data_IF_457897723621
#
_entry.id   IF_457897723621
#
_cell.length_a   1.000
_cell.length_b   1.000
_cell.length_c   1.000
_cell.angle_alpha   90.00
_cell.angle_beta   90.00
_cell.angle_gamma   90.00
#
_symmetry.space_group_name_H-M   'P 1'
#
loop_
_entity.id
_entity.type
_entity.pdbx_description
1 polymer ?
#
# COMPACT_ATOMS: atom_id res chain seq x y z
N UNK A 1 19.82 -10.29 33.00
CA UNK A 1 20.73 -9.10 33.86
C UNK A 1 20.08 -7.98 32.53
N UNK A 2 19.81 -6.46 32.54
CA UNK A 2 18.94 -5.50 31.60
C UNK A 2 20.60 -4.92 30.97
N UNK A 3 20.86 -5.21 29.39
CA UNK A 3 21.77 -4.23 28.85
C UNK A 3 21.92 -2.93 29.41
N UNK A 4 22.99 -1.89 28.98
CA UNK A 4 23.33 -0.87 29.32
C UNK A 4 22.29 0.04 28.37
N UNK A 5 21.70 -0.76 26.98
CA UNK A 5 20.68 0.63 25.89
C UNK A 5 19.63 -1.06 25.83
N UNK A 6 18.02 -0.09 26.25
CA UNK A 6 17.56 -1.19 25.55
C UNK A 6 16.69 -0.38 24.96
N UNK A 7 15.81 -1.48 23.71
CA UNK A 7 15.15 -0.89 22.55
C UNK A 7 13.62 -0.67 23.37
N UNK A 8 13.10 -2.53 24.20
CA UNK A 8 12.35 -2.66 23.98
C UNK A 8 12.93 -3.48 25.74
N UNK A 9 11.34 -3.82 26.44
CA UNK A 9 11.09 -4.60 27.83
C UNK A 9 11.59 -6.49 27.34
N UNK A 10 11.82 -7.05 28.42
CA UNK A 10 11.99 -8.71 27.30
C UNK A 10 10.71 -9.18 27.33
N UNK A 11 10.44 -10.25 26.51
CA UNK A 11 9.29 -11.25 26.30
C UNK A 11 9.07 -11.09 27.65
N UNK A 12 7.22 -11.29 27.68
CA UNK A 12 6.63 -12.05 28.99
C UNK A 12 6.83 -13.24 29.73
N UNK A 13 7.64 -13.45 30.52
CA UNK A 13 8.16 -14.25 31.43
C UNK A 13 9.69 -15.40 30.85
N UNK A 14 10.07 -13.84 30.31
CA UNK A 14 11.57 -13.93 30.11
C UNK A 14 12.66 -13.05 30.70
N UNK A 15 13.92 -12.88 30.71
CA UNK A 15 14.94 -11.84 31.12
C UNK A 15 15.20 -11.40 29.88
N UNK A 16 14.83 -11.73 28.61
CA UNK A 16 15.49 -11.33 27.45
C UNK A 16 14.81 -10.21 26.80
N UNK A 17 16.10 -9.20 27.04
CA UNK A 17 16.21 -7.69 26.52
C UNK A 17 15.87 -7.68 25.32
N UNK A 18 15.60 -6.97 24.38
CA UNK A 18 15.38 -6.27 23.14
C UNK A 18 16.65 -5.50 23.10
N UNK A 19 18.09 -5.43 22.92
CA UNK A 19 18.83 -4.35 23.12
C UNK A 19 18.90 -3.53 22.12
N UNK A 20 19.17 -2.00 22.27
CA UNK A 20 19.13 -1.12 20.93
C UNK A 20 19.69 -1.49 19.87
N UNK A 21 20.90 -2.22 20.02
CA UNK A 21 21.43 -2.14 18.96
C UNK A 21 21.41 -3.43 17.84
N UNK A 22 20.47 -4.66 18.47
CA UNK A 22 20.31 -5.53 17.95
C UNK A 22 18.91 -4.88 16.82
N UNK A 23 17.90 -4.38 17.98
CA UNK A 23 16.83 -3.31 17.16
C UNK A 23 16.97 -2.71 15.87
N UNK A 24 18.02 -1.88 16.07
CA UNK A 24 18.21 -0.54 15.27
C UNK A 24 18.98 -1.88 13.72
N UNK A 25 19.80 -2.64 14.07
CA UNK A 25 20.24 -3.64 12.86
C UNK A 25 19.12 -4.21 12.15
N UNK A 26 18.52 -5.16 12.79
CA UNK A 26 17.08 -5.50 12.57
C UNK A 26 16.51 -4.63 11.76
N UNK A 27 15.64 -3.02 12.03
CA UNK A 27 14.65 -2.37 11.83
C UNK A 27 15.65 -2.14 10.12
N UNK A 28 17.37 -1.56 10.40
CA UNK A 28 17.99 -0.94 9.16
C UNK A 28 17.96 -2.09 8.31
N UNK A 29 18.32 -3.68 8.38
CA UNK A 29 18.60 -4.48 7.57
C UNK A 29 16.95 -4.38 6.39
N UNK A 30 15.80 -4.95 7.36
CA UNK A 30 14.30 -4.77 6.51
C UNK A 30 14.32 -3.61 5.80
N UNK A 31 14.29 -2.46 6.25
CA UNK A 31 14.04 -1.05 5.97
C UNK A 31 14.84 -1.05 4.68
N UNK A 32 15.85 -1.18 4.57
CA UNK A 32 16.84 -1.45 3.49
C UNK A 32 16.56 -2.18 2.74
N UNK A 33 16.12 -3.58 2.59
CA UNK A 33 15.70 -4.33 1.74
C UNK A 33 14.43 -4.13 0.89
N UNK A 34 13.28 -3.96 1.88
CA UNK A 34 12.29 -3.12 1.75
C UNK A 34 12.41 -2.16 0.33
N UNK A 35 13.28 -1.21 0.74
CA UNK A 35 13.62 0.31 0.00
C UNK A 35 14.31 -0.33 -1.13
N UNK A 36 15.50 -1.16 -1.27
CA UNK A 36 15.81 -1.28 -2.35
C UNK A 36 14.89 -1.70 -3.97
N UNK A 37 13.56 -2.16 -3.88
CA UNK A 37 12.69 -2.51 -4.68
C UNK A 37 12.89 -1.02 -5.40
N UNK A 38 12.55 0.15 -4.97
CA UNK A 38 12.47 1.37 -5.71
C UNK A 38 13.51 2.07 -5.58
N UNK A 39 14.80 1.49 -5.12
CA UNK A 39 16.25 2.48 -5.44
C UNK A 39 16.22 3.54 -4.09
N UNK A 40 15.55 2.77 -3.08
CA UNK A 40 15.66 3.85 -2.00
C UNK A 40 16.47 3.65 -0.51
N UNK A 41 17.64 2.47 -0.74
CA UNK A 41 17.80 2.17 0.45
C UNK A 41 18.96 2.74 1.22
N UNK A 42 19.32 3.72 0.39
CA UNK A 42 20.01 4.64 1.27
C UNK A 42 19.02 5.42 2.50
N UNK A 43 18.31 6.38 1.64
CA UNK A 43 17.38 7.04 2.69
C UNK A 43 16.95 6.01 3.72
N UNK A 44 16.23 4.82 3.70
CA UNK A 44 15.62 4.12 4.41
C UNK A 44 17.01 3.85 5.56
N UNK A 45 17.90 3.42 5.37
CA UNK A 45 19.45 3.05 5.88
C UNK A 45 19.31 4.08 7.21
N UNK A 46 19.56 5.01 6.53
CA UNK A 46 19.82 6.45 7.19
C UNK A 46 19.02 6.85 8.14
N UNK A 47 17.56 6.73 7.44
CA UNK A 47 16.33 7.25 8.27
C UNK A 47 16.29 5.69 9.61
N UNK A 48 16.72 4.73 9.35
CA UNK A 48 16.54 3.50 10.32
C UNK A 48 17.74 3.60 11.34
N UNK A 49 18.92 4.10 10.94
CA UNK A 49 19.85 4.33 11.42
C UNK A 49 19.89 5.44 12.53
N UNK A 50 18.84 6.21 12.85
CA UNK A 50 18.80 7.24 13.90
C UNK A 50 16.89 7.23 14.44
N UNK A 51 15.98 6.62 13.73
CA UNK A 51 14.60 6.46 14.28
C UNK A 51 14.80 6.42 15.30
N UNK A 52 15.62 5.45 16.66
CA UNK A 52 15.27 5.54 17.53
C UNK A 52 16.66 5.99 18.62
N UNK A 53 17.38 7.06 17.64
CA UNK A 53 18.65 7.72 18.87
C UNK A 53 18.11 8.24 20.25
N UNK A 54 16.85 8.99 20.41
CA UNK A 54 16.31 8.97 21.57
C UNK A 54 16.38 8.46 22.44
N UNK A 55 16.29 6.75 22.54
CA UNK A 55 16.39 5.81 23.32
C UNK A 55 17.60 5.91 23.69
N UNK A 56 18.68 6.27 23.61
CA UNK A 56 19.74 6.36 24.55
C UNK A 56 19.76 7.57 25.43
N UNK A 57 18.54 8.36 25.23
CA UNK A 57 17.97 9.03 26.71
C UNK A 57 18.41 8.27 27.75
N UNK A 58 19.03 8.48 29.02
CA UNK A 58 18.65 8.07 30.80
C UNK A 58 17.42 8.13 30.74
N UNK A 59 16.42 9.07 30.60
CA UNK A 59 15.17 9.04 31.08
C UNK A 59 14.32 7.99 30.38
N UNK A 60 14.56 7.47 29.56
CA UNK A 60 13.84 6.13 28.31
C UNK A 60 14.28 5.24 28.89
N UNK A 61 16.13 4.91 29.33
CA UNK A 61 16.11 3.39 29.59
C UNK A 61 15.91 3.61 30.92
N UNK A 62 15.48 4.49 32.02
CA UNK A 62 14.77 4.16 33.84
C UNK A 62 13.51 4.13 32.66
N UNK A 63 12.86 4.57 32.06
CA UNK A 63 11.41 4.31 31.44
C UNK A 63 10.64 2.82 31.60
N UNK A 64 11.73 2.21 30.42
CA UNK A 64 11.72 0.58 30.10
C UNK A 64 12.18 -0.34 31.84
N UNK A 65 13.07 0.55 32.26
CA UNK A 65 13.01 -0.26 33.88
C UNK A 65 11.64 -0.31 34.41
N UNK A 66 11.26 0.37 34.76
CA UNK A 66 9.80 0.80 35.11
C UNK A 66 9.00 -0.10 34.23
N UNK A 67 8.71 0.15 33.45
CA UNK A 67 8.13 -1.19 33.08
C UNK A 67 7.94 -2.30 32.84
N UNK A 68 9.40 -2.85 33.12
CA UNK A 68 9.60 -4.10 33.40
C UNK A 68 8.97 -4.43 34.83
N UNK A 69 9.79 -3.85 35.90
CA UNK A 69 9.38 -3.83 37.04
C UNK A 69 8.10 -3.90 37.12
N UNK A 70 6.68 -2.83 37.16
CA UNK A 70 5.79 -2.93 36.70
C UNK A 70 4.70 -4.23 36.16
N UNK A 71 5.21 -4.86 35.02
CA UNK A 71 5.24 -6.44 34.26
C UNK A 71 5.55 -7.17 35.65
N UNK A 72 6.70 -7.24 36.32
CA UNK A 72 6.80 -8.45 37.17
C UNK A 72 6.24 -8.07 38.59
N UNK A 73 5.22 -6.90 38.78
CA UNK A 73 4.43 -6.51 39.59
C UNK A 73 3.16 -7.31 39.65
N UNK A 74 3.24 -7.06 38.33
CA UNK A 74 1.28 -7.57 38.06
C UNK A 74 0.85 -6.06 37.82
N UNK A 75 1.05 -4.96 37.84
CA UNK A 75 0.70 -3.37 38.01
C UNK A 75 0.83 -2.67 36.92
N UNK A 76 0.01 -1.46 36.47
CA UNK A 76 -0.09 -1.18 34.96
C UNK A 76 1.43 -0.31 35.59
N UNK A 77 2.30 0.42 33.73
CA UNK A 77 3.18 0.37 33.37
C UNK A 77 2.96 2.26 33.11
N UNK A 78 3.89 2.96 33.67
CA UNK A 78 3.48 4.50 33.90
C UNK A 78 2.80 4.82 32.70
N UNK A 79 2.16 5.67 33.28
CA UNK A 79 1.16 5.95 32.31
C UNK A 79 1.86 7.33 31.04
N UNK A 80 2.77 7.83 31.54
CA UNK A 80 3.78 8.84 30.59
C UNK A 80 4.75 8.35 29.90
N UNK A 81 4.85 8.16 28.58
CA UNK A 81 6.19 7.49 27.98
C UNK A 81 7.50 9.05 27.83
N UNK A 82 8.05 8.44 27.47
CA UNK A 82 9.45 9.53 27.40
C UNK A 82 9.59 9.80 25.99
N UNK A 83 9.33 10.69 25.53
CA UNK A 83 9.64 11.21 24.13
C UNK A 83 10.88 10.81 23.58
N UNK A 84 11.25 10.01 22.48
CA UNK A 84 12.36 9.76 21.83
C UNK A 84 12.54 9.74 19.97
N UNK A 85 11.43 10.06 19.51
CA UNK A 85 11.63 9.82 18.10
C UNK A 85 12.16 11.20 17.74
N UNK A 86 12.33 12.37 18.39
CA UNK A 86 12.31 13.53 17.61
C UNK A 86 14.21 13.77 17.37
N UNK A 87 14.92 13.01 18.93
CA UNK A 87 16.43 13.48 18.48
C UNK A 87 17.41 13.00 17.20
N UNK A 88 16.75 11.69 16.48
CA UNK A 88 17.27 11.66 14.98
C UNK A 88 17.10 12.14 14.18
N UNK A 89 15.84 12.98 14.21
CA UNK A 89 15.44 14.10 12.98
C UNK A 89 16.46 14.87 13.11
N UNK A 90 16.47 15.35 14.33
CA UNK A 90 17.63 16.91 15.23
C UNK A 90 18.83 16.85 14.19
N UNK A 91 19.25 15.40 15.13
CA UNK A 91 20.81 15.12 14.33
C UNK A 91 20.48 15.09 12.38
N UNK A 92 19.91 14.62 11.78
CA UNK A 92 19.47 14.16 10.31
C UNK A 92 19.59 15.83 10.16
N UNK A 93 18.94 16.44 10.92
CA UNK A 93 19.24 18.23 10.17
C UNK A 93 20.43 18.84 10.03
N UNK A 94 20.87 18.19 11.00
CA UNK A 94 21.88 19.42 11.60
C UNK A 94 23.51 18.83 11.32
N UNK A 95 23.25 17.82 10.90
CA UNK A 95 24.04 16.74 9.39
C UNK A 95 23.73 17.57 8.37
N UNK A 96 23.12 18.11 7.97
CA UNK A 96 22.44 19.08 6.83
C UNK A 96 21.85 17.54 5.87
N UNK A 97 21.25 16.58 6.08
CA UNK A 97 20.22 15.35 6.12
C UNK A 97 18.86 16.04 5.90
N UNK A 98 18.43 17.01 6.01
CA UNK A 98 16.88 17.10 6.47
C UNK A 98 15.72 16.54 6.16
N UNK A 99 16.01 16.30 4.77
CA UNK A 99 14.95 15.20 4.05
C UNK A 99 14.58 14.05 4.83
N UNK A 100 15.63 13.16 5.62
CA UNK A 100 14.96 12.48 6.66
C UNK A 100 14.59 12.49 7.85
N UNK A 101 13.86 14.02 8.15
CA UNK A 101 13.58 14.37 9.43
C UNK A 101 12.19 14.50 9.63
N UNK A 102 11.23 14.24 8.54
CA UNK A 102 9.91 13.55 8.45
C UNK A 102 10.10 12.14 9.02
N UNK A 103 11.09 11.42 8.52
CA UNK A 103 10.63 10.08 8.07
C UNK A 103 10.94 9.46 9.56
N UNK A 104 12.32 9.95 10.29
CA UNK A 104 12.60 9.76 11.36
C UNK A 104 11.70 10.14 12.42
N UNK A 105 11.48 11.34 12.77
CA UNK A 105 10.19 12.07 13.67
C UNK A 105 8.94 11.51 13.47
N UNK A 106 8.44 11.17 12.13
CA UNK A 106 7.04 10.38 12.69
C UNK A 106 7.24 9.22 12.78
N UNK A 107 7.72 8.07 12.92
CA UNK A 107 7.79 6.76 12.73
C UNK A 107 6.79 6.20 13.84
N UNK A 108 6.50 7.04 14.59
CA UNK A 108 5.45 6.43 15.44
C UNK A 108 4.03 6.94 15.18
N UNK A 109 4.32 8.42 14.65
CA UNK A 109 2.82 9.14 14.98
C UNK A 109 2.22 9.59 14.02
N UNK A 110 3.00 9.14 12.52
CA UNK A 110 2.85 9.40 10.99
C UNK A 110 3.65 10.96 10.34
N UNK A 111 3.21 11.57 9.47
CA UNK A 111 3.92 12.49 8.86
C UNK A 111 3.39 13.72 9.40
N UNK A 112 4.06 14.91 9.68
CA UNK A 112 3.78 15.87 10.37
C UNK A 112 3.68 17.00 9.50
N UNK A 113 3.14 17.87 9.52
CA UNK A 113 2.83 19.33 8.24
C UNK A 113 4.42 19.56 8.86
N UNK A 114 4.85 20.41 7.85
CA UNK A 114 5.94 20.95 7.51
C UNK A 114 6.47 22.31 8.87
N UNK A 115 5.63 22.55 9.28
CA UNK A 115 5.37 23.88 10.10
C UNK A 115 5.51 23.33 11.29
N UNK A 116 5.08 22.23 11.78
CA UNK A 116 4.85 21.27 13.08
C UNK A 116 5.93 20.89 13.13
N UNK A 117 6.59 20.47 12.08
CA UNK A 117 8.00 19.11 12.38
C UNK A 117 8.93 20.62 12.93
N UNK A 118 9.03 21.41 12.10
CA UNK A 118 10.33 22.65 12.28
C UNK A 118 9.88 22.94 13.47
N UNK A 119 8.99 23.51 14.22
CA UNK A 119 8.42 23.79 15.73
C UNK A 119 9.24 23.16 17.04
N UNK A 120 8.86 21.62 16.61
CA UNK A 120 9.80 20.22 17.19
C UNK A 120 10.80 20.46 17.43
N UNK A 121 11.72 20.33 15.85
CA UNK A 121 13.20 20.41 15.64
C UNK A 121 13.99 21.33 16.47
N UNK A 122 13.16 23.04 17.00
CA UNK A 122 13.78 24.21 17.07
C UNK A 122 13.26 24.64 18.65
N UNK A 123 12.53 23.28 18.65
CA UNK A 123 12.22 23.37 20.69
C UNK A 123 13.65 23.04 21.80
N UNK A 124 13.41 24.25 22.67
CA UNK A 124 14.16 24.75 23.41
C UNK A 124 14.71 23.61 24.32
N UNK A 125 13.98 22.94 25.00
CA UNK A 125 13.50 21.69 26.00
C UNK A 125 14.31 20.89 25.78
N UNK A 126 14.02 20.26 24.19
CA UNK A 126 14.48 19.13 23.47
C UNK A 126 15.93 19.19 22.98
N UNK A 127 15.97 20.92 22.44
CA UNK A 127 17.81 21.30 22.22
C UNK A 127 18.68 21.16 23.83
N UNK A 128 17.94 21.13 24.69
CA UNK A 128 19.29 21.41 26.19
C UNK A 128 19.59 19.49 26.08
N UNK A 129 18.14 18.96 25.99
CA UNK A 129 18.91 17.27 26.83
C UNK A 129 19.44 16.17 25.15
N UNK A 130 19.77 17.24 24.22
CA UNK A 130 20.17 16.35 23.00
C UNK A 130 21.72 15.84 23.02
N UNK A 131 22.21 17.20 23.71
CA UNK A 131 23.69 16.25 23.59
C UNK A 131 24.46 15.30 24.45
N UNK A 132 23.06 15.16 25.69
CA UNK A 132 23.52 14.21 26.38
C UNK A 132 23.25 12.89 25.98
N UNK A 133 21.74 13.08 25.07
CA UNK A 133 21.35 11.69 24.25
C UNK A 133 22.80 11.56 23.19
N UNK A 134 23.55 12.47 22.38
CA UNK A 134 24.48 12.33 21.61
C UNK A 134 25.46 11.76 21.98
N UNK A 135 25.75 11.86 23.63
CA UNK A 135 26.80 11.43 24.48
C UNK A 135 26.76 10.01 24.61
N UNK A 136 25.46 9.72 25.08
CA UNK A 136 24.89 8.47 25.29
C UNK A 136 25.23 7.34 23.91
N UNK A 137 24.57 8.00 22.79
CA UNK A 137 24.24 7.20 21.91
C UNK A 137 26.09 6.83 21.22
N UNK A 138 26.71 7.83 21.57
CA UNK A 138 28.30 7.77 20.90
C UNK A 138 28.84 6.67 21.68
N UNK A 139 28.51 6.63 23.00
CA UNK A 139 29.35 5.53 24.60
C UNK A 139 28.39 4.22 23.86
N UNK A 140 27.46 4.02 23.23
CA UNK A 140 26.81 2.64 22.65
C UNK A 140 27.11 2.68 21.27
N UNK A 141 27.96 3.36 20.91
CA UNK A 141 28.42 3.12 19.32
C UNK A 141 27.79 3.67 18.17
N UNK A 142 26.69 3.97 18.59
CA UNK A 142 25.96 4.59 17.55
C UNK A 142 26.54 5.13 16.43
N UNK A 143 26.71 5.48 14.99
CA UNK A 143 27.62 6.15 14.05
C UNK A 143 26.70 7.40 14.08
N UNK A 144 27.13 8.41 14.53
CA UNK A 144 26.51 9.83 14.47
C UNK A 144 27.03 11.13 13.17
N UNK A 145 27.68 10.60 12.38
CA UNK A 145 27.82 11.00 10.79
C UNK A 145 27.34 10.13 9.98
N UNK A 146 27.37 10.88 8.55
CA UNK A 146 27.18 10.81 7.41
C UNK A 146 27.84 9.81 6.62
N UNK A 147 27.48 8.94 5.93
CA UNK A 147 29.01 8.14 5.13
C UNK A 147 29.64 8.77 4.19
N UNK A 148 30.61 8.62 4.31
CA UNK A 148 31.66 9.77 3.03
C UNK A 148 31.44 9.74 2.21
N UNK A 149 30.85 8.39 1.44
CA UNK A 149 30.13 8.22 -0.08
C UNK A 149 29.11 8.81 -0.29
N UNK A 150 28.23 9.05 0.44
CA UNK A 150 26.77 9.21 0.23
C UNK A 150 26.66 10.18 -0.92
N UNK A 151 27.04 11.21 -0.95
CA UNK A 151 26.89 12.38 -2.05
C UNK A 151 27.39 10.97 -3.66
N UNK A 152 27.56 9.65 -3.49
CA UNK A 152 27.83 8.98 -4.42
C UNK A 152 26.84 8.03 -4.94
N UNK A 153 26.55 7.63 -3.40
CA UNK A 153 25.19 6.72 -3.23
C UNK A 153 24.11 7.29 -3.24
N UNK A 154 23.32 8.46 -2.75
CA UNK A 154 22.37 9.08 -2.81
C UNK A 154 21.64 9.34 -4.12
N UNK A 155 20.34 8.81 -4.88
CA UNK A 155 20.06 9.18 -5.59
C UNK A 155 18.83 9.75 -5.53
N UNK A 156 18.34 11.15 -5.50
CA UNK A 156 16.98 12.01 -5.34
C UNK A 156 16.43 11.99 -6.52
N UNK A 157 15.44 11.88 -6.78
CA UNK A 157 14.73 12.20 -8.01
C UNK A 157 14.70 14.07 -8.37
N UNK A 158 14.93 14.33 -9.48
CA UNK A 158 14.73 15.83 -9.91
C UNK A 158 13.53 16.38 -9.68
N UNK A 159 12.52 15.79 -9.92
CA UNK A 159 10.80 16.29 -9.63
C UNK A 159 10.69 16.37 -7.65
N UNK A 160 9.86 17.58 -7.41
CA UNK A 160 9.86 17.28 -6.33
C UNK A 160 8.60 16.44 -5.45
N UNK A 161 7.75 15.56 -6.54
CA UNK A 161 7.00 14.92 -6.05
C UNK A 161 7.53 13.68 -5.91
N UNK A 162 8.88 13.30 -7.20
CA UNK A 162 9.30 12.03 -6.68
C UNK A 162 10.11 12.13 -5.53
N UNK A 163 10.69 13.32 -4.92
CA UNK A 163 11.21 12.99 -3.83
C UNK A 163 10.11 13.05 -3.31
N UNK A 164 9.17 13.63 -2.95
CA UNK A 164 8.44 12.96 -1.48
C UNK A 164 7.32 11.78 -1.68
N UNK A 165 7.28 11.43 -3.19
CA UNK A 165 6.94 9.90 -2.93
C UNK A 165 7.95 9.00 -2.70
N UNK A 166 9.43 9.47 -2.79
CA UNK A 166 10.76 8.20 -2.34
C UNK A 166 10.32 8.60 -0.87
N UNK A 167 10.29 9.74 -0.59
CA UNK A 167 10.45 9.86 1.20
C UNK A 167 9.53 9.45 1.74
N UNK A 168 8.42 9.05 1.23
CA UNK A 168 6.76 8.45 1.75
C UNK A 168 7.40 6.98 1.73
N UNK A 169 7.95 6.42 0.66
CA UNK A 169 7.76 5.12 0.15
C UNK A 169 9.18 4.26 1.79
N UNK A 170 10.23 5.15 1.26
CA UNK A 170 11.49 5.11 2.62
C UNK A 170 10.44 5.12 3.85
N UNK A 171 9.85 6.25 3.84
CA UNK A 171 9.15 5.95 5.34
C UNK A 171 8.75 5.00 5.98
N UNK A 172 7.17 4.36 4.86
CA UNK A 172 6.65 2.68 4.62
C UNK A 172 7.96 2.01 5.31
N UNK A 173 8.94 1.48 4.36
CA UNK A 173 9.84 0.63 4.67
C UNK A 173 9.98 0.83 6.33
N UNK A 174 10.57 2.18 6.73
CA UNK A 174 11.37 2.23 7.95
C UNK A 174 10.05 2.09 9.13
N UNK A 175 8.89 2.38 9.00
CA UNK A 175 7.97 2.03 9.54
C UNK A 175 7.16 0.35 9.87
N UNK A 176 7.39 -0.01 8.42
CA UNK A 176 7.18 -1.44 8.81
C UNK A 176 7.94 -2.33 9.39
N UNK A 177 9.17 -2.32 9.23
CA UNK A 177 10.68 -2.64 9.90
C UNK A 177 10.57 -2.49 10.90
N UNK A 178 10.37 -1.49 11.39
CA UNK A 178 10.23 -1.03 13.30
C UNK A 178 9.04 -1.98 13.90
N UNK A 179 8.08 -1.88 13.06
CA UNK A 179 6.76 -2.91 13.43
C UNK A 179 7.03 -4.30 14.12
N UNK A 180 7.67 -4.84 12.52
CA UNK A 180 7.74 -6.09 12.15
C UNK A 180 8.71 -6.86 13.41
N UNK A 181 9.74 -6.03 13.25
CA UNK A 181 11.16 -5.81 14.41
C UNK A 181 10.44 -5.81 15.84
N UNK A 182 10.00 -4.80 16.29
CA UNK A 182 9.10 -5.74 17.55
C UNK A 182 8.48 -6.50 17.54
N UNK A 183 7.56 -6.70 16.80
CA UNK A 183 6.29 -7.82 16.80
C UNK A 183 7.47 -9.48 17.00
N UNK A 184 8.23 -9.57 15.95
CA UNK A 184 9.25 -10.68 16.19
C UNK A 184 9.96 -11.14 17.54
N UNK A 185 10.50 -9.65 18.11
CA UNK A 185 11.08 -9.69 19.76
C UNK A 185 9.79 -9.99 20.34
N UNK A 186 8.65 -10.16 20.77
CA UNK A 186 7.72 -10.12 21.27
C UNK A 186 7.01 -11.88 20.72
N UNK A 187 6.53 -11.75 20.14
CA UNK A 187 6.18 -12.97 18.88
C UNK A 187 6.75 -13.82 18.05
N UNK A 188 7.55 -14.61 18.40
CA UNK A 188 8.33 -15.58 17.43
C UNK A 188 7.20 -16.21 16.68
N UNK A 189 6.01 -16.96 17.02
CA UNK A 189 5.20 -17.13 16.63
C UNK A 189 4.23 -17.19 15.31
N UNK A 190 4.08 -15.67 15.19
CA UNK A 190 3.35 -14.70 14.36
C UNK A 190 4.15 -14.76 13.43
N UNK A 191 5.60 -14.63 13.44
CA UNK A 191 6.48 -14.21 12.02
C UNK A 191 6.35 -15.34 11.28
N UNK A 192 6.44 -16.75 11.87
CA UNK A 192 6.60 -17.67 11.07
C UNK A 192 5.14 -18.04 10.39
N UNK A 193 3.74 -17.48 10.60
CA UNK A 193 2.79 -17.46 9.91
C UNK A 193 2.93 -16.85 8.68
N UNK A 194 3.71 -15.46 8.80
CA UNK A 194 3.76 -14.95 7.44
C UNK A 194 4.54 -15.53 6.01
N UNK A 195 5.43 -16.41 6.65
CA UNK A 195 6.21 -17.31 5.20
C UNK A 195 4.88 -17.80 4.32
N UNK A 196 4.52 -18.57 4.40
CA UNK A 196 3.62 -19.73 3.79
C UNK A 196 2.90 -19.07 2.54
N UNK A 197 3.11 -18.06 1.85
CA UNK A 197 2.46 -17.43 0.69
C UNK A 197 2.51 -18.19 -0.80
N UNK A 198 1.14 -18.47 -1.36
CA UNK A 198 1.57 -19.02 -2.57
C UNK A 198 2.20 -18.06 -3.92
N UNK A 199 3.18 -18.50 -4.79
CA UNK A 199 4.13 -17.80 -5.69
C UNK A 199 2.83 -17.66 -6.57
N UNK A 200 3.08 -15.78 -7.11
CA UNK A 200 2.18 -15.57 -8.85
C UNK A 200 2.26 -16.91 -9.64
N UNK A 201 3.00 -17.50 -10.09
CA UNK A 201 3.20 -18.43 -10.93
C UNK A 201 1.97 -19.46 -10.60
N UNK A 202 1.79 -19.95 -9.44
CA UNK A 202 1.12 -21.12 -8.52
C UNK A 202 -0.39 -20.06 -8.90
N UNK A 203 -0.52 -19.29 -8.52
CA UNK A 203 -2.15 -18.37 -8.58
C UNK A 203 -2.35 -18.78 -10.46
N UNK A 204 -1.47 -18.07 -11.25
CA UNK A 204 -1.81 -17.91 -12.92
C UNK A 204 -2.18 -19.54 -13.69
N UNK A 205 -1.28 -20.19 -12.73
CA UNK A 205 -2.42 -21.66 -13.09
C UNK A 205 -2.84 -22.48 -12.65
N UNK A 206 -3.31 -22.12 -11.81
CA UNK A 206 -4.45 -22.36 -10.69
C UNK A 206 -6.06 -21.47 -11.81
N UNK A 207 -5.20 -20.19 -12.15
CA UNK A 207 -6.51 -19.57 -12.94
C UNK A 207 -6.75 -19.89 -14.18
N UNK A 208 -5.60 -20.39 -14.87
CA UNK A 208 -5.46 -21.34 -16.15
C UNK A 208 -6.44 -22.52 -16.34
N UNK A 209 -6.19 -23.07 -15.25
CA UNK A 209 -6.77 -24.46 -14.99
C UNK A 209 -8.44 -23.86 -15.37
N UNK A 210 -8.72 -23.31 -14.43
CA UNK A 210 -10.07 -22.74 -14.30
C UNK A 210 -10.82 -22.42 -15.17
N UNK A 211 -10.18 -21.39 -16.32
CA UNK A 211 -10.79 -20.79 -17.02
C UNK A 211 -10.39 -21.99 -18.50
N UNK A 212 -9.89 -22.77 -18.20
CA UNK A 212 -9.95 -24.17 -19.54
C UNK A 212 -11.19 -25.07 -18.95
N UNK A 213 -11.49 -25.14 -17.50
CA UNK A 213 -12.46 -26.04 -17.31
C UNK A 213 -13.94 -25.08 -17.95
N UNK A 214 -14.40 -23.97 -17.43
CA UNK A 214 -15.31 -23.09 -18.18
C UNK A 214 -15.39 -22.94 -19.60
N UNK A 215 -14.44 -22.83 -20.30
CA UNK A 215 -14.02 -22.94 -21.31
C UNK A 215 -14.52 -24.40 -22.34
N UNK A 216 -14.18 -25.76 -21.41
CA UNK A 216 -14.88 -26.79 -21.95
C UNK A 216 -16.24 -27.03 -21.68
N UNK A 217 -16.78 -26.29 -20.72
CA UNK A 217 -18.13 -26.57 -20.68
C UNK A 217 -19.27 -25.34 -20.88
N UNK A 218 -18.10 -24.10 -21.66
CA UNK A 218 -19.27 -23.05 -22.61
C UNK A 218 -20.22 -23.32 -23.44
N UNK A 219 -20.89 -23.15 -23.67
CA UNK A 219 -22.04 -22.71 -24.71
C UNK A 219 -21.19 -22.14 -26.52
N UNK A 220 -21.31 -22.51 -27.31
CA UNK A 220 -21.06 -21.34 -28.09
C UNK A 220 -22.01 -20.20 -28.54
N UNK A 221 -21.82 -18.98 -27.54
CA UNK A 221 -22.37 -18.00 -27.70
C UNK A 221 -21.86 -16.70 -28.06
N UNK A 222 -22.18 -15.45 -28.63
CA UNK A 222 -22.14 -14.56 -29.20
C UNK A 222 -21.06 -14.04 -28.08
N UNK A 223 -21.89 -14.02 -26.80
CA UNK A 223 -20.84 -13.11 -25.51
C UNK A 223 -19.89 -14.43 -25.18
N UNK A 224 -20.17 -15.63 -25.37
CA UNK A 224 -18.61 -16.44 -24.66
C UNK A 224 -17.77 -16.27 -25.91
N UNK A 225 -17.67 -16.06 -27.56
CA UNK A 225 -16.64 -15.80 -27.97
C UNK A 225 -16.17 -14.04 -27.88
N UNK A 226 -17.04 -13.12 -27.62
CA UNK A 226 -16.67 -11.73 -26.89
C UNK A 226 -15.41 -12.07 -25.85
N UNK A 227 -16.18 -12.94 -24.66
CA UNK A 227 -15.00 -13.43 -23.64
C UNK A 227 -13.80 -14.15 -24.12
N UNK A 228 -14.04 -15.11 -24.63
CA UNK A 228 -12.30 -15.56 -25.44
C UNK A 228 -11.87 -14.66 -26.32
N UNK A 229 -11.96 -14.13 -26.90
CA UNK A 229 -11.60 -12.80 -27.69
C UNK A 229 -10.94 -11.54 -26.62
N UNK A 230 -11.19 -11.31 -25.63
CA UNK A 230 -11.17 -10.73 -24.32
C UNK A 230 -9.82 -11.30 -23.95
N UNK A 231 -9.99 -12.37 -23.32
CA UNK A 231 -9.22 -13.52 -22.73
C UNK A 231 -8.10 -13.85 -23.68
N UNK A 232 -7.80 -14.01 -24.40
CA UNK A 232 -6.89 -13.63 -25.56
C UNK A 232 -6.13 -12.73 -25.62
N UNK A 233 -6.61 -11.45 -25.83
CA UNK A 233 -6.14 -9.76 -26.16
C UNK A 233 -5.23 -9.98 -24.56
N UNK A 234 -5.64 -9.78 -23.44
CA UNK A 234 -4.92 -10.10 -22.12
C UNK A 234 -3.85 -10.82 -21.99
N UNK A 235 -3.94 -12.11 -22.20
CA UNK A 235 -2.64 -13.21 -22.59
C UNK A 235 -1.92 -13.05 -23.66
N UNK A 236 -2.22 -11.97 -24.35
CA UNK A 236 -1.10 -11.83 -25.57
C UNK A 236 -0.27 -10.42 -25.21
N UNK A 237 -1.08 -9.22 -24.46
CA UNK A 237 -1.03 -7.75 -23.73
C UNK A 237 0.00 -8.22 -22.71
N UNK A 238 -0.01 -9.41 -21.99
CA UNK A 238 0.93 -9.17 -21.00
C UNK A 238 2.24 -9.61 -20.84
N UNK A 239 2.69 -9.74 -22.47
CA UNK A 239 3.97 -9.62 -23.01
C UNK A 239 4.67 -8.17 -22.99
N UNK A 240 3.92 -6.99 -23.46
CA UNK A 240 3.98 -5.96 -23.15
C UNK A 240 4.74 -5.32 -22.04
N UNK A 241 6.06 -4.33 -22.86
CA UNK A 241 6.71 -3.48 -20.86
C UNK A 241 5.96 -3.26 -20.11
N UNK A 242 6.45 -3.28 -18.34
CA UNK A 242 5.66 -2.43 -17.49
C UNK A 242 5.39 -1.34 -17.98
N UNK A 243 3.85 -0.83 -17.47
CA UNK A 243 3.73 0.92 -17.54
C UNK A 243 1.94 0.78 -17.74
N UNK A 244 1.40 1.74 -18.46
CA UNK A 244 -0.26 2.07 -18.07
C UNK A 244 -0.85 1.39 -19.37
N UNK A 245 -2.06 0.79 -18.66
CA UNK A 245 -2.36 -0.37 -19.89
C UNK A 245 -4.07 0.19 -19.45
N UNK A 246 -5.02 -0.03 -20.51
CA UNK A 246 -6.42 0.04 -20.77
C UNK A 246 -6.83 -1.47 -21.10
N UNK A 247 -8.26 -2.02 -19.88
CA UNK A 247 -8.98 -2.36 -20.46
C UNK A 247 -9.80 -2.21 -20.62
N UNK A 248 -10.24 -2.02 -21.78
CA UNK A 248 -12.12 -1.63 -22.29
C UNK A 248 -13.13 -2.79 -22.81
N UNK A 249 -13.97 -2.89 -21.79
CA UNK A 249 -14.58 -4.11 -21.75
C UNK A 249 -16.04 -3.80 -21.88
N UNK A 250 -17.38 -4.42 -22.61
CA UNK A 250 -18.36 -3.91 -22.44
C UNK A 250 -18.89 -5.02 -20.91
N UNK A 251 -19.64 -4.45 -20.60
CA UNK A 251 -20.65 -5.40 -19.23
C UNK A 251 -21.00 -6.71 -20.14
N UNK A 252 -20.00 -8.27 -18.87
CA UNK A 252 -20.42 -9.05 -19.20
C UNK A 252 -19.52 -9.71 -20.48
N UNK A 253 -18.56 -9.19 -21.08
CA UNK A 253 -17.64 -9.52 -21.70
C UNK A 253 -16.21 -10.02 -21.07
N UNK A 254 -16.24 -10.49 -19.79
CA UNK A 254 -15.40 -11.07 -19.00
C UNK A 254 -14.46 -10.12 -18.60
N UNK A 255 -14.53 -9.31 -17.98
CA UNK A 255 -13.60 -8.05 -17.54
C UNK A 255 -12.17 -8.47 -16.58
N UNK A 256 -12.92 -9.45 -15.21
CA UNK A 256 -12.82 -9.66 -14.39
C UNK A 256 -11.61 -10.69 -14.21
N UNK A 257 -12.14 -11.85 -14.90
CA UNK A 257 -11.18 -12.91 -14.78
C UNK A 257 -9.76 -12.50 -16.18
N UNK A 258 -10.39 -12.45 -17.44
CA UNK A 258 -9.47 -11.58 -17.77
C UNK A 258 -8.50 -10.60 -17.77
N UNK A 259 -8.79 -9.81 -16.83
CA UNK A 259 -8.09 -8.97 -16.41
C UNK A 259 -7.13 -9.63 -15.52
N UNK A 260 -7.69 -10.34 -14.23
CA UNK A 260 -6.71 -10.74 -13.55
C UNK A 260 -5.64 -11.90 -14.28
N UNK A 261 -5.94 -12.43 -15.52
CA UNK A 261 -5.03 -13.48 -16.22
C UNK A 261 -3.73 -12.83 -16.87
N UNK A 262 -4.26 -11.64 -17.55
CA UNK A 262 -3.20 -10.20 -17.92
C UNK A 262 -2.34 -9.84 -16.92
N UNK A 263 -3.01 -9.66 -15.76
CA UNK A 263 -2.48 -9.11 -14.11
C UNK A 263 -1.12 -10.03 -13.67
N UNK A 264 -1.63 -11.17 -13.40
CA UNK A 264 -0.69 -12.53 -12.81
C UNK A 264 0.68 -12.57 -13.82
N UNK A 265 -0.31 -12.88 -15.56
CA UNK A 265 1.14 -13.48 -16.43
C UNK A 265 2.27 -12.41 -16.66
N UNK A 266 1.80 -11.20 -16.46
CA UNK A 266 2.87 -9.99 -17.06
C UNK A 266 3.32 -10.03 -15.82
N UNK A 267 3.06 -9.99 -14.48
CA UNK A 267 3.99 -9.78 -13.23
C UNK A 267 4.73 -11.01 -13.29
N UNK A 268 4.30 -12.17 -13.54
CA UNK A 268 4.95 -13.29 -13.67
C UNK A 268 6.15 -12.74 -14.75
N UNK A 269 5.85 -12.27 -16.31
CA UNK A 269 6.98 -12.51 -16.97
C UNK A 269 7.98 -11.28 -16.68
N UNK A 270 7.20 -10.19 -16.27
CA UNK A 270 8.24 -8.84 -15.34
C UNK A 270 9.04 -9.20 -14.11
N UNK A 271 8.93 -10.13 -13.27
CA UNK A 271 9.17 -10.50 -11.78
C UNK A 271 8.71 -9.47 -11.11
N UNK A 272 7.55 -8.77 -11.37
CA UNK A 272 6.40 -8.07 -10.07
C UNK A 272 6.24 -9.14 -9.36
N UNK A 273 6.30 -8.33 -8.24
CA UNK A 273 6.04 -9.13 -6.28
C UNK A 273 4.35 -9.33 -6.02
N UNK A 274 3.46 -8.76 -6.96
CA UNK A 274 2.15 -8.45 -6.18
C UNK A 274 1.07 -8.16 -7.23
N UNK A 275 -0.08 -8.87 -7.27
CA UNK A 275 -1.22 -8.12 -7.66
C UNK A 275 -1.77 -7.65 -6.98
N UNK A 276 -2.58 -5.97 -7.47
CA UNK A 276 -3.77 -5.91 -6.34
C UNK A 276 -4.99 -4.79 -7.34
N UNK A 277 -5.70 -5.55 -6.93
CA UNK A 277 -7.25 -5.40 -7.70
C UNK A 277 -8.09 -3.95 -6.73
N UNK A 278 -8.42 -3.26 -7.26
CA UNK A 278 -9.35 -2.37 -6.58
C UNK A 278 -10.36 -1.65 -7.11
N UNK A 279 -11.41 -2.23 -6.48
CA UNK A 279 -12.76 -1.93 -6.68
C UNK A 279 -13.90 -1.33 -6.13
N UNK A 280 -14.10 -0.22 -6.94
CA UNK A 280 -14.67 1.11 -5.79
C UNK A 280 -16.59 0.61 -5.22
N UNK A 281 -16.84 -0.36 -5.12
CA UNK A 281 -18.15 -0.53 -4.22
C UNK A 281 -17.47 -1.73 -3.26
N UNK A 282 -18.23 -1.51 -2.11
CA UNK A 282 -18.17 -2.73 -1.34
C UNK A 282 -19.22 -3.59 -1.36
N UNK A 283 -20.25 -3.31 -2.17
CA UNK A 283 -20.92 -4.95 -2.65
C UNK A 283 -20.62 -5.34 -3.79
N UNK A 284 -19.50 -4.68 -4.65
CA UNK A 284 -18.66 -5.63 -5.21
C UNK A 284 -17.64 -6.41 -5.12
N UNK A 285 -16.91 -5.97 -4.10
CA UNK A 285 -15.47 -6.61 -3.57
C UNK A 285 -16.20 -7.75 -2.70
N UNK A 286 -17.25 -7.92 -2.33
CA UNK A 286 -17.41 -9.16 -1.68
C UNK A 286 -17.90 -10.17 -2.59
N UNK A 287 -17.96 -10.25 -4.13
CA UNK A 287 -18.39 -10.97 -4.53
C UNK A 287 -17.05 -11.07 -5.90
N UNK A 288 -16.22 -10.20 -6.05
CA UNK A 288 -15.00 -10.23 -6.29
C UNK A 288 -13.88 -11.29 -5.47
N UNK A 289 -14.16 -11.20 -4.33
CA UNK A 289 -13.50 -11.89 -3.59
C UNK A 289 -13.58 -13.46 -3.40
N UNK A 290 -15.18 -13.74 -3.16
CA UNK A 290 -15.59 -15.04 -3.36
C UNK A 290 -15.23 -15.25 -4.90
N UNK A 291 -15.44 -15.06 -5.96
CA UNK A 291 -14.77 -15.42 -7.11
C UNK A 291 -13.37 -16.18 -6.86
N UNK A 292 -12.42 -15.47 -6.41
CA UNK A 292 -11.21 -15.21 -6.28
C UNK A 292 -10.42 -16.44 -5.03
N UNK A 293 -11.38 -16.69 -4.27
CA UNK A 293 -11.17 -17.43 -3.17
C UNK A 293 -11.86 -18.36 -3.39
N UNK A 294 -12.78 -18.96 -4.84
CA UNK A 294 -13.12 -20.24 -5.13
C UNK A 294 -12.16 -20.97 -5.98
N UNK A 295 -11.30 -19.64 -6.49
CA UNK A 295 -9.93 -20.26 -7.96
C UNK A 295 -9.33 -20.54 -7.43
N UNK A 296 -8.44 -19.79 -5.97
CA UNK A 296 -7.50 -19.76 -5.15
C UNK A 296 -6.98 -20.39 -3.99
N UNK A 297 -8.33 -20.93 -3.09
CA UNK A 297 -8.36 -20.98 -1.76
C UNK A 297 -8.99 -19.45 -0.99
N UNK A 298 -9.12 -19.89 0.33
CA UNK A 298 -9.41 -18.33 1.07
C UNK A 298 -8.05 -17.80 1.51
N UNK A 299 -6.98 -18.91 2.10
CA UNK A 299 -5.62 -18.12 2.40
C UNK A 299 -4.73 -17.43 1.34
N UNK A 300 -4.90 -17.60 0.15
CA UNK A 300 -4.10 -17.00 -1.19
C UNK A 300 -4.60 -15.36 -1.36
N UNK A 301 -6.13 -14.86 -0.88
CA UNK A 301 -6.28 -13.88 -1.24
C UNK A 301 -6.58 -12.79 -0.12
N UNK A 302 -5.57 -11.71 -0.46
CA UNK A 302 -5.82 -10.85 0.99
C UNK A 302 -6.86 -9.68 1.12
N UNK A 303 -8.30 -10.19 1.14
CA UNK A 303 -9.26 -8.80 1.50
C UNK A 303 -9.43 -7.34 2.38
N UNK A 304 -9.27 -6.40 1.63
CA UNK A 304 -8.71 -5.31 2.58
C UNK A 304 -9.46 -3.58 2.40
N UNK A 305 -11.10 -3.48 3.00
CA UNK A 305 -11.92 -2.84 3.07
C UNK A 305 -12.06 -2.90 4.44
N UNK A 306 -13.11 -1.70 4.66
CA UNK A 306 -13.66 -0.96 5.69
C UNK A 306 -14.27 -2.28 6.93
N UNK A 307 -15.36 -2.91 5.82
CA UNK A 307 -16.03 -3.52 6.96
C UNK A 307 -15.37 -5.17 7.05
N UNK A 308 -14.26 -5.77 5.75
CA UNK A 308 -13.72 -6.74 6.18
C UNK A 308 -12.40 -6.39 7.25
N UNK A 309 -12.07 -4.94 7.58
CA UNK A 309 -11.72 -4.92 8.44
C UNK A 309 -12.00 -5.45 9.90
N UNK A 310 -13.56 -4.42 10.13
CA UNK A 310 -14.16 -4.82 11.26
C UNK A 310 -14.90 -6.09 11.71
N UNK A 311 -14.96 -7.11 10.60
CA UNK A 311 -14.82 -8.74 10.68
C UNK A 311 -13.43 -9.27 11.07
N UNK A 312 -12.35 -9.02 10.70
CA UNK A 312 -10.71 -9.39 11.15
C UNK A 312 -10.53 -9.26 12.49
N UNK A 313 -11.10 -8.08 13.11
CA UNK A 313 -10.80 -7.33 14.19
C UNK A 313 -12.19 -7.50 15.01
N UNK A 314 -13.05 -7.90 14.83
CA UNK A 314 -14.18 -8.61 15.64
C UNK A 314 -13.53 -9.38 16.98
N UNK A 315 -14.46 -9.64 18.05
CA UNK A 315 -14.18 -10.29 18.79
C UNK A 315 -14.72 -11.79 18.70
N UNK A 316 -14.87 -12.60 17.50
CA UNK A 316 -14.87 -13.96 17.42
C UNK A 316 -14.08 -14.88 18.12
N UNK A 317 -14.94 -15.61 18.65
CA UNK A 317 -13.60 -17.15 19.57
C UNK A 317 -13.18 -17.62 18.89
N UNK A 318 -13.22 -17.89 17.42
CA UNK A 318 -12.56 -18.07 16.12
C UNK A 318 -11.22 -17.66 15.88
N UNK A 319 -10.29 -18.01 16.73
CA UNK A 319 -8.73 -17.50 16.55
C UNK A 319 -7.82 -18.77 15.55
N UNK A 320 -8.70 -18.75 14.35
CA UNK A 320 -8.11 -19.14 13.43
C UNK A 320 -6.42 -18.48 12.88
N UNK A 321 -5.22 -19.44 12.85
CA UNK A 321 -4.09 -18.99 12.61
C UNK A 321 -4.60 -18.29 10.98
N UNK A 322 -5.10 -18.37 10.16
CA UNK A 322 -5.77 -18.35 8.83
C UNK A 322 -5.83 -16.62 8.75
N UNK A 323 -6.74 -16.33 10.11
CA UNK A 323 -7.47 -14.83 10.45
C UNK A 323 -6.74 -13.73 10.94
N UNK A 324 -5.45 -14.79 11.98
CA UNK A 324 -4.50 -13.66 12.48
C UNK A 324 -3.73 -13.46 10.76
N UNK A 325 -3.06 -14.59 10.35
CA UNK A 325 -2.43 -14.46 9.13
C UNK A 325 -3.18 -13.09 8.53
N UNK A 326 -3.77 -13.19 7.83
CA UNK A 326 -4.73 -11.83 7.08
C UNK A 326 -4.70 -10.78 7.59
N UNK A 327 -5.02 -10.77 8.57
CA UNK A 327 -4.89 -9.37 9.91
C UNK A 327 -3.53 -8.65 9.56
N UNK A 328 -2.41 -10.10 10.02
CA UNK A 328 -1.00 -9.46 9.58
C UNK A 328 -0.76 -8.63 8.27
N UNK A 329 -1.12 -9.23 7.21
CA UNK A 329 -0.87 -9.20 6.00
C UNK A 329 -1.78 -7.93 5.69
N UNK A 330 -2.60 -7.60 6.20
CA UNK A 330 -3.57 -6.37 5.66
C UNK A 330 -2.99 -4.94 6.32
N UNK A 331 -1.99 -4.81 6.95
CA UNK A 331 -1.40 -3.88 7.96
C UNK A 331 0.01 -3.67 7.09
N UNK A 332 0.55 -4.92 6.47
CA UNK A 332 1.52 -4.33 5.21
C UNK A 332 1.26 -4.59 3.53
N UNK A 333 0.06 -5.31 3.52
CA UNK A 333 0.07 -5.79 2.10
C UNK A 333 0.86 -6.83 1.81
N UNK A 334 1.54 -7.60 2.61
CA UNK A 334 2.37 -8.97 2.34
C UNK A 334 1.76 -9.76 1.57
N UNK A 335 0.92 -9.66 0.51
CA UNK A 335 0.05 -11.27 -0.09
C UNK A 335 0.70 -10.65 -1.69
N UNK A 336 0.67 -12.12 -1.85
CA UNK A 336 0.53 -12.30 -3.89
C UNK A 336 -0.87 -11.77 -4.83
N UNK A 337 -1.63 -11.48 -4.33
CA UNK A 337 -2.99 -11.23 -4.66
C UNK A 337 -3.66 -10.52 -3.45
N UNK A 338 -4.20 -9.22 -3.54
CA UNK A 338 -4.94 -8.16 -2.82
C UNK A 338 -6.01 -7.69 -3.80
N UNK A 339 -6.84 -7.53 -2.87
CA UNK A 339 -7.79 -7.38 -3.53
C UNK A 339 -8.69 -6.74 -2.32
N UNK A 340 -9.07 -5.07 -2.92
CA UNK A 340 -8.86 -3.41 -1.67
C UNK A 340 -9.78 -2.97 -2.70
N UNK A 341 -10.29 -2.20 -1.55
CA UNK A 341 -11.14 -0.83 -2.76
C UNK A 341 -10.44 0.29 -2.97
N UNK A 342 -10.84 0.86 -4.12
CA UNK A 342 -10.09 2.24 -4.58
C UNK A 342 -10.02 3.42 -3.38
N UNK A 343 -10.81 3.60 -2.78
CA UNK A 343 -10.26 4.61 -1.29
C UNK A 343 -9.17 3.56 -0.31
N UNK A 344 -9.42 3.01 0.03
CA UNK A 344 -8.08 2.05 0.54
C UNK A 344 -6.88 2.15 -0.18
N UNK A 345 -6.93 2.01 -1.65
CA UNK A 345 -5.63 2.17 -2.23
C UNK A 345 -5.01 3.36 -2.03
N UNK A 346 -5.93 4.63 -2.90
CA UNK A 346 -5.34 6.15 -2.55
C UNK A 346 -5.30 6.36 -1.11
N UNK A 347 -5.95 5.77 -0.26
CA UNK A 347 -5.73 6.19 1.20
C UNK A 347 -4.39 5.74 1.91
N UNK A 348 -3.95 4.98 1.46
CA UNK A 348 -3.12 3.97 1.40
C UNK A 348 -1.57 4.79 0.82
N UNK A 349 -1.69 5.46 -0.45
CA UNK A 349 -0.77 6.49 -1.09
C UNK A 349 -0.82 7.77 -0.73
N UNK A 350 -1.88 8.34 -0.36
CA UNK A 350 -1.71 9.68 0.31
C UNK A 350 -2.07 10.39 1.85
N UNK A 351 -2.46 9.06 2.91
CA UNK A 351 -2.52 8.59 4.07
C UNK A 351 -0.78 9.14 4.97
N UNK A 352 -1.19 9.93 6.15
CA UNK A 352 -0.26 10.59 6.38
C UNK A 352 0.53 9.67 7.87
N UNK A 353 -0.71 8.91 8.52
CA UNK A 353 -0.68 8.25 9.73
C UNK A 353 0.09 6.67 9.32
N UNK A 354 0.82 6.05 10.80
CA UNK A 354 1.54 4.99 10.27
C UNK A 354 0.73 3.83 9.91
N UNK A 355 -0.32 3.31 10.07
CA UNK A 355 -1.27 2.55 9.94
C UNK A 355 -1.41 2.54 8.65
N UNK A 356 -1.65 3.82 7.90
CA UNK A 356 -2.36 3.67 6.47
C UNK A 356 -0.83 3.77 5.82
N UNK A 357 0.26 4.87 5.71
CA UNK A 357 1.57 4.18 5.45
C UNK A 357 2.53 2.93 5.36
N UNK A 358 2.20 2.06 5.87
CA UNK A 358 2.75 0.83 6.34
C UNK A 358 3.15 0.16 5.00
N UNK A 359 2.18 0.44 4.51
CA UNK A 359 1.62 -0.72 3.40
C UNK A 359 2.21 -0.64 2.10
N UNK A 360 2.53 1.12 1.70
CA UNK A 360 2.62 1.48 0.75
C UNK A 360 3.90 0.96 -0.04
N UNK A 361 5.02 1.11 0.77
CA UNK A 361 6.25 0.44 0.19
C UNK A 361 6.57 -1.04 -0.80
N UNK A 362 5.15 -2.09 -0.20
CA UNK A 362 4.75 -2.96 -1.16
C UNK A 362 3.80 -2.74 -2.27
N UNK A 363 3.46 -1.10 -2.88
CA UNK A 363 3.01 -0.98 -4.04
C UNK A 363 3.75 -1.18 -5.08
N UNK A 364 5.47 -0.55 -4.69
CA UNK A 364 6.19 -1.04 -5.82
C UNK A 364 6.31 -2.16 -6.85
N UNK A 365 6.68 -2.28 -7.55
CA UNK A 365 6.53 -3.94 -8.26
C UNK A 365 5.48 -4.47 -8.24
N UNK A 366 4.07 -3.88 -8.64
CA UNK A 366 2.82 -4.36 -8.75
C UNK A 366 1.90 -4.35 -9.71
N UNK A 367 1.47 -5.15 -10.37
CA UNK A 367 0.32 -4.65 -11.06
C UNK A 367 -1.01 -4.38 -10.21
N UNK A 368 -1.20 -2.75 -10.69
CA UNK A 368 -2.16 -2.31 -10.05
C UNK A 368 -4.14 -2.35 -11.16
N UNK A 369 -4.69 -3.38 -10.70
CA UNK A 369 -6.02 -3.02 -11.29
C UNK A 369 -6.96 -2.24 -10.64
N UNK A 370 -7.49 -1.28 -11.89
CA UNK A 370 -8.29 0.06 -11.23
C UNK A 370 -9.59 -0.77 -12.02
N UNK A 371 -10.90 -0.79 -10.89
CA UNK A 371 -11.52 -1.63 -11.79
C UNK A 371 -12.47 -0.18 -11.57
N UNK A 372 -13.36 -0.21 -12.38
CA UNK A 372 -14.69 0.58 -12.76
C UNK A 372 -13.75 2.09 -12.87
N UNK A 373 -12.98 2.12 -13.42
CA UNK A 373 -11.89 3.54 -12.97
C UNK A 373 -12.49 5.49 -13.11
N UNK A 374 -13.84 4.95 -13.98
CA UNK A 374 -14.75 6.43 -14.28
C UNK A 374 -15.53 6.89 -13.38
N UNK A 375 -15.50 5.74 -12.24
CA UNK A 375 -15.89 6.27 -10.88
C UNK A 375 -14.90 7.01 -10.02
N UNK A 376 -13.53 7.57 -10.30
CA UNK A 376 -12.73 8.08 -9.85
C UNK A 376 -13.12 9.78 -9.36
N UNK A 377 -13.02 10.48 -7.95
CA UNK A 377 -13.69 11.16 -7.85
C UNK A 377 -12.47 12.63 -8.74
N UNK A 378 -13.66 13.40 -9.44
CA UNK A 378 -13.10 14.46 -10.65
C UNK A 378 -12.42 15.48 -9.86
N UNK A 379 -12.59 16.35 -8.41
CA UNK A 379 -11.89 16.35 -7.53
C UNK A 379 -10.29 16.18 -7.08
N UNK A 380 -10.15 14.45 -7.18
CA UNK A 380 -8.47 14.45 -7.11
C UNK A 380 -7.95 13.34 -8.15
N UNK A 381 -8.30 13.65 -9.34
CA UNK A 381 -7.87 13.02 -10.52
C UNK A 381 -6.92 13.72 -10.71
N UNK A 382 -5.90 14.66 -10.49
CA UNK A 382 -4.80 15.05 -10.89
C UNK A 382 -3.50 14.61 -9.74
N UNK A 383 -4.18 14.50 -8.62
CA UNK A 383 -3.22 13.72 -7.28
C UNK A 383 -3.41 12.39 -7.57
N UNK A 384 -4.46 11.72 -8.32
CA UNK A 384 -4.28 9.76 -8.21
C UNK A 384 -3.59 10.11 -9.94
N UNK A 385 -3.57 10.43 -10.66
CA UNK A 385 -2.96 10.47 -12.26
C UNK A 385 -1.64 10.39 -11.41
N UNK A 386 -1.05 11.82 -10.86
CA UNK A 386 0.32 11.97 -10.94
C UNK A 386 0.48 10.49 -9.88
N UNK A 387 0.49 10.14 -8.87
CA UNK A 387 0.66 9.14 -8.29
C UNK A 387 0.76 7.98 -9.13
N UNK A 388 -0.21 7.45 -9.88
CA UNK A 388 0.07 6.09 -11.26
C UNK A 388 0.86 6.84 -12.02
N UNK A 389 1.16 7.67 -12.41
CA UNK A 389 2.09 8.01 -13.24
C UNK A 389 3.83 7.76 -12.85
N UNK A 390 3.57 7.88 -11.38
CA UNK A 390 4.75 7.98 -10.60
C UNK A 390 5.41 6.41 -10.62
N UNK A 391 4.17 5.91 -10.47
CA UNK A 391 3.70 4.15 -9.91
C UNK A 391 4.47 3.41 -10.91
N UNK A 392 4.43 3.91 -12.29
CA UNK A 392 4.95 3.37 -13.74
C UNK A 392 6.33 4.23 -14.08
N UNK A 393 6.93 4.76 -13.41
CA UNK A 393 8.47 4.99 -13.72
C UNK A 393 9.33 3.81 -13.48
N UNK A 394 10.63 3.81 -14.18
CA UNK A 394 11.31 2.71 -13.92
C UNK A 394 11.87 2.55 -12.37
N UNK A 395 11.77 3.73 -11.65
CA UNK A 395 12.06 3.43 -10.46
C UNK A 395 10.81 2.21 -9.21
N UNK A 396 10.02 2.51 -9.48
CA UNK A 396 8.81 1.53 -8.76
C UNK A 396 8.83 0.36 -9.87
N UNK A 397 8.25 0.76 -11.31
CA UNK A 397 8.46 -0.76 -12.15
C UNK A 397 6.98 -0.98 -11.91
N UNK A 398 5.86 -0.50 -11.35
CA UNK A 398 4.46 -0.91 -11.42
C UNK A 398 3.89 -0.95 -12.70
N UNK A 399 3.15 -1.86 -12.68
CA UNK A 399 2.51 -1.60 -14.47
C UNK A 399 0.61 -1.52 -13.77
N UNK A 400 -0.33 -0.32 -14.35
CA UNK A 400 -1.30 0.08 -14.25
C UNK A 400 -2.44 -0.66 -15.09
N UNK A 401 -3.48 -1.09 -14.38
CA UNK A 401 -4.58 -1.15 -15.21
C UNK A 401 -5.45 -1.02 -15.21
N UNK A 402 -5.65 0.16 -16.30
CA UNK A 402 -7.32 1.33 -16.21
C UNK A 402 -8.41 0.16 -16.79
N UNK A 403 -9.24 -0.42 -15.74
CA UNK A 403 -10.54 -1.20 -16.08
C UNK A 403 -11.79 -0.43 -16.55
N UNK A 404 -12.43 -0.24 -17.72
CA UNK A 404 -13.70 0.16 -17.72
C UNK A 404 -14.41 -0.19 -18.45
N UNK A 405 -15.77 -0.26 -18.64
CA UNK A 405 -16.95 -0.31 -19.67
C UNK A 405 -17.03 1.25 -20.65
N UNK A 406 -16.62 1.95 -19.93
CA UNK A 406 -16.73 3.52 -20.19
C UNK A 406 -15.98 4.44 -20.30
N UNK A 407 -14.67 4.81 -21.54
CA UNK A 407 -13.73 5.71 -20.96
C UNK A 407 -14.19 6.68 -20.47
N UNK A 408 -12.98 7.07 -18.90
CA UNK A 408 -12.71 8.30 -18.66
C UNK A 408 -11.55 8.81 -19.07
N UNK A 409 -11.92 10.57 -19.30
CA UNK A 409 -10.70 10.83 -20.14
C UNK A 409 -9.68 11.22 -19.30
N UNK A 410 -8.74 9.77 -19.24
CA UNK A 410 -7.76 10.11 -17.82
C UNK A 410 -6.07 10.09 -18.64
N UNK A 411 -6.45 9.95 -20.51
CA UNK A 411 -5.14 10.24 -21.42
C UNK A 411 -5.60 11.49 -21.84
N UNK A 412 -5.37 12.77 -21.08
CA UNK A 412 -6.37 14.34 -21.82
C UNK A 412 -5.00 15.01 -21.68
N UNK A 413 -5.21 16.15 -22.35
CA UNK A 413 -4.17 17.41 -21.43
C UNK A 413 -5.58 18.66 -22.21
N UNK A 414 -5.86 19.79 -20.60
CA UNK A 414 -6.48 20.29 -20.94
C UNK A 414 -6.35 21.61 -20.38
N UNK A 415 -6.79 22.46 -19.93
CA UNK A 415 -6.14 23.74 -19.05
C UNK A 415 -6.57 23.20 -17.66
N UNK A 416 -7.35 22.10 -17.07
CA UNK A 416 -8.16 22.06 -16.13
C UNK A 416 -7.63 20.64 -15.90
N UNK A 417 -6.68 19.78 -16.53
CA UNK A 417 -6.32 18.06 -16.15
C UNK A 417 -5.20 17.74 -17.00
N UNK A 418 -4.56 17.51 -16.62
CA UNK A 418 -3.43 16.90 -16.97
C UNK A 418 -3.12 15.49 -17.08
N UNK A 419 -3.85 14.88 -17.73
CA UNK A 419 -3.63 12.84 -17.67
C UNK A 419 -2.59 12.42 -17.99
N UNK A 420 -2.61 11.43 -18.23
CA UNK A 420 -1.54 10.93 -19.26
C UNK A 420 -1.50 11.03 -20.36
N UNK A 421 0.01 11.31 -20.40
CA UNK A 421 0.71 11.68 -21.69
C UNK A 421 0.07 11.00 -22.99
N UNK A 422 -0.91 11.47 -23.97
CA UNK A 422 -1.66 10.88 -25.06
C UNK A 422 -0.43 9.45 -26.18
N UNK A 423 -0.63 8.40 -26.01
CA UNK A 423 -0.50 7.33 -26.12
C UNK A 423 0.88 6.60 -25.61
N UNK A 424 0.54 7.49 -24.12
CA UNK A 424 1.14 6.26 -22.89
C UNK A 424 0.29 5.05 -22.52
N UNK A 425 -0.90 5.10 -22.51
CA UNK A 425 -1.23 4.16 -22.03
C UNK A 425 -2.02 3.33 -23.65
N UNK A 426 -1.40 2.25 -23.36
CA UNK A 426 -1.73 1.01 -23.57
C UNK A 426 -2.47 0.44 -24.03
N UNK A 427 -3.53 0.00 -24.92
CA UNK A 427 -4.93 -0.83 -25.14
C UNK A 427 -4.70 -2.69 -25.18
N UNK A 428 -5.07 -3.10 -24.44
CA UNK A 428 -5.13 -4.33 -24.05
C UNK A 428 -5.52 -4.91 -24.70
N UNK A 429 -7.00 -4.60 -25.43
CA UNK A 429 -7.87 -5.00 -26.64
C UNK A 429 -8.11 -4.07 -28.02
N UNK A 430 -7.59 -4.06 -29.21
CA UNK A 430 -7.74 -3.19 -30.40
C UNK A 430 -9.50 -2.48 -30.03
N UNK A 431 -9.11 -1.06 -30.26
CA UNK A 431 -10.31 -0.58 -30.36
C UNK A 431 -11.26 -0.89 -31.25
N UNK A 432 -11.05 -1.49 -32.47
CA UNK A 432 -11.52 -1.65 -32.95
C UNK A 432 -12.52 -3.02 -32.75
N UNK A 433 -11.83 -4.43 -32.36
CA UNK A 433 -12.14 -5.46 -31.52
C UNK A 433 -13.61 -4.54 -30.39
N UNK A 434 -12.84 -3.40 -29.38
CA UNK A 434 -13.55 -3.22 -28.47
C UNK A 434 -15.65 -2.72 -28.97
N UNK A 435 -15.11 -1.67 -30.25
CA UNK A 435 -16.31 -1.24 -30.97
C UNK A 435 -16.86 -2.70 -31.28
N UNK A 436 -16.59 -3.60 -31.62
CA UNK A 436 -17.23 -4.58 -32.10
C UNK A 436 -18.30 -5.28 -30.92
N UNK A 437 -17.71 -5.59 -29.92
CA UNK A 437 -17.48 -6.14 -29.01
C UNK A 437 -19.08 -5.33 -28.41
N UNK A 438 -18.53 -3.96 -27.83
CA UNK A 438 -20.20 -3.28 -27.42
C UNK A 438 -21.22 -3.35 -28.45
N UNK A 439 -21.42 -3.33 -29.64
CA UNK A 439 -22.20 -3.34 -30.98
C UNK A 439 -22.84 -5.33 -30.32
N UNK A 440 -21.84 -5.61 -30.47
CA UNK A 440 -22.51 -7.55 -30.33
C UNK A 440 -23.06 -7.34 -29.11
N UNK A 441 -22.63 -6.74 -27.70
CA UNK A 441 -23.08 -7.18 -26.26
C UNK A 441 -24.12 -6.16 -26.12
N UNK A 442 -24.80 -5.37 -27.04
CA UNK A 442 -26.00 -4.21 -26.61
C UNK A 442 -27.51 -5.19 -26.97
N UNK A 443 -27.43 -5.16 -26.12
CA UNK A 443 -28.65 -5.64 -25.07
C UNK A 443 -30.13 -4.86 -24.92
N UNK A 444 -29.77 -3.77 -25.35
CA UNK A 444 -30.91 -2.78 -25.14
C UNK A 444 -30.80 -1.69 -25.98
N UNK A 445 -31.80 -0.82 -26.57
CA UNK A 445 -31.77 0.09 -27.41
C UNK A 445 -32.70 0.85 -26.75
N UNK A 446 -31.78 2.46 -26.43
CA UNK A 446 -32.89 3.28 -25.87
C UNK A 446 -33.56 4.19 -27.25
N UNK A 447 -35.25 4.30 -27.14
CA UNK A 447 -35.89 5.44 -27.99
C UNK A 447 -36.28 6.73 -26.47
N UNK A 448 -35.13 7.46 -27.10
CA UNK A 448 -35.40 8.87 -26.43
C UNK A 448 -36.81 9.77 -26.92
N UNK A 449 -38.32 9.34 -26.74
CA UNK A 449 -39.07 10.03 -27.34
C UNK A 449 -39.08 11.01 -26.79
N UNK A 450 -38.28 11.91 -27.53
CA UNK A 450 -38.15 13.39 -27.22
C UNK A 450 -39.42 14.66 -28.00
N UNK A 451 -40.85 13.59 -27.21
CA UNK A 451 -42.22 14.62 -27.78
C UNK A 451 -41.96 15.75 -27.54
N UNK A 452 -41.89 17.06 -27.82
CA UNK A 452 -42.57 18.29 -26.73
C UNK A 452 -43.29 18.64 -25.63
N UNK A 453 -43.80 17.58 -25.40
CA UNK A 453 -44.64 17.14 -24.27
C UNK A 453 -44.26 18.65 -23.36
N UNK A 454 -44.85 19.97 -23.16
CA UNK A 454 -44.93 20.66 -22.17
C UNK A 454 -44.10 20.57 -20.60
N UNK A 455 -42.76 21.10 -20.98
CA UNK A 455 -42.00 21.37 -19.39
C UNK A 455 -42.82 21.92 -18.55
N UNK A 456 -43.92 21.39 -17.98
CA UNK A 456 -44.37 21.61 -16.94
C UNK A 456 -43.17 21.83 -15.68
N UNK A 457 -43.22 22.86 -15.37
CA UNK A 457 -42.09 22.99 -14.15
C UNK A 457 -42.08 21.83 -13.09
N UNK A 458 -41.20 21.49 -12.71
CA UNK A 458 -40.96 20.41 -11.73
C UNK A 458 -41.91 20.36 -10.36
N UNK A 459 -42.56 21.47 -10.26
CA UNK A 459 -43.52 21.54 -8.89
C UNK A 459 -44.49 21.17 -8.70
N UNK A 460 -44.69 20.11 -10.08
CA UNK A 460 -46.42 19.90 -10.10
C UNK A 460 -46.84 18.26 -9.97
N UNK A 461 -45.14 18.01 -9.11
CA UNK A 461 -45.33 16.21 -8.97
C UNK A 461 -44.97 16.22 -7.49
N UNK A 462 -45.91 16.20 -6.98
CA UNK A 462 -45.66 15.83 -5.07
C UNK A 462 -46.31 16.30 -4.38
N UNK A 463 -48.16 15.95 -4.71
CA UNK A 463 -48.70 16.10 -3.58
C UNK A 463 -48.39 14.69 -2.56
N UNK A 464 -47.81 14.62 -1.56
CA UNK A 464 -47.57 13.63 -0.50
C UNK A 464 -48.84 13.69 0.41
N UNK A 465 -49.43 12.84 -0.06
CA UNK A 465 -50.97 11.79 0.38
C UNK A 465 -50.65 11.58 2.15
N UNK A 466 -50.41 12.02 2.96
CA UNK A 466 -50.27 11.62 4.54
C UNK A 466 -51.27 10.86 4.80
N UNK A 467 -51.46 9.98 4.90
CA UNK A 467 -52.67 8.93 5.60
C UNK A 467 -52.07 7.29 5.84
N UNK A 468 -51.70 7.50 7.20
CA UNK A 468 -51.57 6.32 7.94
C UNK A 468 -50.78 5.53 8.19
#
# INVERSE_FOLDING_TARGET
MKPEFAAHTPRKGTDDWHTLDAHNDGVLERAERYARVFGGEVVARLAARWHDLGKFNPDFQGYLERCHEATLAGTPPPEKGVPHAIYGAMLAADLGAEFLAPLIAGHHAGLYAPTALRSRLEDAATRATFQNVLEAAQRGGLPLTLPDDLQRTLELPAAPLEVEMLLRFAFSALVDADFLDTEEHFNDAQTKLREASTSLEALRKDLERHLETIAQAAKPTSVNAVRAEVLKACRDASSLEPGAFRLTVPTGGGKTLSGLMFALKHAQIHGLQRVIVAVPYTSIIEQTVRVYREIFGANNVLEHHSAARDEAFGNGEDSSEARTRAKLATQNWDAPLIVTTTVQLFESLFGRYTNQCRKLHHIAKSVIVLDEVQTLPLSLLTPITDALKTLTTPRYGSSVVLCTATQPALETHSKFFSGFPVGAVRDIVPPDAVKRHFAQLKRVTYTANLEPRRWRRWRSIGVWNDRF
#
